data_IF_556011916688
#
_entry.id   IF_556011916688
#
_cell.length_a   1.000
_cell.length_b   1.000
_cell.length_c   1.000
_cell.angle_alpha   90.00
_cell.angle_beta   90.00
_cell.angle_gamma   90.00
#
_symmetry.space_group_name_H-M   'P 1'
#
loop_
_entity.id
_entity.type
_entity.pdbx_description
1 polymer ?
#
# COMPACT_ATOMS: atom_id res chain seq x y z
N UNK A 1 70.25 -7.53 -25.17
CA UNK A 1 68.93 -7.10 -25.52
C UNK A 1 67.98 -6.93 -25.24
N UNK A 2 67.31 -5.30 -24.86
CA UNK A 2 66.06 -5.53 -24.27
C UNK A 2 65.12 -6.56 -24.90
N UNK A 3 63.96 -7.16 -24.22
CA UNK A 3 62.23 -6.61 -24.31
C UNK A 3 61.45 -7.36 -23.47
N UNK A 4 60.96 -5.72 -22.68
CA UNK A 4 59.31 -5.40 -22.38
C UNK A 4 58.92 -6.62 -21.58
N UNK A 5 57.87 -6.22 -20.89
CA UNK A 5 56.53 -5.86 -20.29
C UNK A 5 56.16 -7.34 -19.38
N UNK A 6 55.65 -7.31 -18.61
CA UNK A 6 54.31 -6.25 -18.07
C UNK A 6 53.61 -6.44 -16.50
N UNK A 7 54.10 -5.86 -15.54
CA UNK A 7 52.52 -5.79 -15.08
C UNK A 7 51.92 -6.64 -14.69
N UNK A 8 51.40 -6.32 -12.96
CA UNK A 8 50.05 -6.23 -12.28
C UNK A 8 49.18 -7.34 -11.76
N UNK A 9 49.01 -7.70 -10.99
CA UNK A 9 47.90 -8.18 -10.24
C UNK A 9 47.77 -8.06 -8.88
N UNK A 10 47.89 -6.54 -7.94
CA UNK A 10 48.07 -6.36 -6.70
C UNK A 10 46.49 -6.66 -6.05
N UNK A 11 46.39 -7.52 -5.05
CA UNK A 11 44.99 -7.65 -4.21
C UNK A 11 44.76 -6.21 -4.30
N UNK A 12 43.38 -5.70 -4.86
CA UNK A 12 42.73 -4.63 -4.43
C UNK A 12 41.27 -5.39 -3.66
N UNK A 13 41.16 -4.97 -2.29
CA UNK A 13 39.89 -5.17 -1.45
C UNK A 13 38.80 -5.48 -2.20
N UNK A 14 37.85 -6.34 -2.77
CA UNK A 14 36.45 -5.84 -2.98
C UNK A 14 35.57 -5.80 -1.66
N UNK A 15 35.97 -4.30 -1.26
CA UNK A 15 35.24 -4.23 -0.01
C UNK A 15 33.41 -3.76 -0.81
N UNK A 16 32.84 -4.38 -0.82
CA UNK A 16 31.33 -4.87 -1.30
C UNK A 16 30.59 -3.99 -0.54
N UNK A 17 30.91 -2.88 -0.38
CA UNK A 17 29.39 -2.19 -0.10
C UNK A 17 28.43 -2.54 0.65
N UNK A 18 28.36 -1.52 1.86
CA UNK A 18 27.04 -2.31 3.08
C UNK A 18 25.41 -1.32 2.19
N UNK A 19 25.14 -1.51 1.06
CA UNK A 19 23.94 -0.89 0.25
C UNK A 19 23.18 -2.33 0.56
N UNK A 20 22.33 -2.95 1.54
CA UNK A 20 20.98 -3.26 1.34
C UNK A 20 20.78 -2.33 3.05
N UNK A 21 20.22 -1.56 2.81
CA UNK A 21 18.77 -0.73 3.84
C UNK A 21 17.91 -1.43 3.34
N UNK A 22 17.31 -2.61 3.37
CA UNK A 22 15.81 -2.84 3.84
C UNK A 22 15.24 -1.91 4.58
N UNK A 23 15.04 -0.59 4.41
CA UNK A 23 14.35 -0.41 5.22
C UNK A 23 12.67 -1.08 5.25
N UNK A 24 12.57 -2.07 6.29
CA UNK A 24 11.53 -2.77 6.60
C UNK A 24 9.81 -1.48 7.19
N UNK A 25 9.44 -1.03 5.55
CA UNK A 25 8.30 -0.99 5.67
C UNK A 25 7.72 -2.34 5.30
N UNK A 26 7.04 -2.60 5.68
CA UNK A 26 6.48 -4.37 6.28
C UNK A 26 5.61 -3.74 4.16
N UNK A 27 6.44 -4.74 3.44
CA UNK A 27 5.65 -4.78 2.14
C UNK A 27 4.16 -5.08 2.34
N UNK A 28 3.37 -4.51 1.55
CA UNK A 28 2.17 -4.82 1.63
C UNK A 28 1.65 -5.83 0.32
N UNK A 29 0.97 -6.95 1.36
CA UNK A 29 0.78 -8.06 0.34
C UNK A 29 0.36 -7.38 -1.00
N UNK A 30 1.40 -7.50 -1.88
CA UNK A 30 0.73 -7.42 -3.30
C UNK A 30 -0.38 -8.44 -3.94
N UNK A 31 -0.64 -9.35 -3.67
CA UNK A 31 -1.79 -10.57 -3.91
C UNK A 31 -2.37 -9.98 -3.60
N UNK A 32 -2.85 -9.78 -2.21
CA UNK A 32 -3.91 -9.48 -0.78
C UNK A 32 -4.75 -7.99 -1.36
N UNK A 33 -3.60 -7.36 -2.32
CA UNK A 33 -4.41 -5.92 -2.47
C UNK A 33 -4.90 -6.07 -4.55
N UNK A 34 -4.09 -6.78 -5.08
CA UNK A 34 -5.21 -7.41 -6.43
C UNK A 34 -6.13 -7.70 -5.63
N UNK A 35 -6.07 -8.59 -5.03
CA UNK A 35 -7.31 -9.52 -5.03
C UNK A 35 -8.56 -8.07 -4.72
N UNK A 36 -8.16 -7.77 -3.53
CA UNK A 36 -8.74 -6.41 -2.98
C UNK A 36 -9.48 -5.54 -3.99
N UNK A 37 -8.81 -4.94 -4.92
CA UNK A 37 -8.84 -4.16 -6.37
C UNK A 37 -10.43 -5.39 -6.88
N UNK A 38 -9.77 -6.48 -6.99
CA UNK A 38 -11.02 -7.29 -7.69
C UNK A 38 -12.56 -7.49 -6.81
N UNK A 39 -12.52 -7.59 -5.58
CA UNK A 39 -13.39 -7.52 -4.48
C UNK A 39 -14.28 -6.38 -4.02
N UNK A 40 -13.40 -4.75 -4.00
CA UNK A 40 -14.18 -3.90 -3.99
C UNK A 40 -15.00 -3.71 -4.30
N UNK A 41 -15.80 -3.67 -5.85
CA UNK A 41 -16.35 -3.06 -6.45
C UNK A 41 -18.02 -4.07 -5.97
N UNK A 42 -17.64 -5.50 -5.58
CA UNK A 42 -18.65 -6.17 -5.68
C UNK A 42 -18.65 -6.40 -3.91
N UNK A 43 -18.07 -6.23 -3.28
CA UNK A 43 -18.27 -6.35 -2.00
C UNK A 43 -19.43 -6.04 -1.01
N UNK A 44 -20.44 -6.30 -0.64
CA UNK A 44 -21.42 -5.84 -0.05
C UNK A 44 -21.58 -4.96 1.45
N UNK A 45 -19.83 -4.89 1.77
CA UNK A 45 -19.46 -4.49 3.03
C UNK A 45 -19.12 -3.00 2.64
N UNK A 46 -18.38 -2.72 1.16
CA UNK A 46 -17.79 -1.83 0.74
C UNK A 46 -19.12 -1.02 -0.07
N UNK A 47 -19.70 -1.65 -0.65
CA UNK A 47 -20.96 -1.04 -0.83
C UNK A 47 -22.31 -0.43 0.38
N UNK A 48 -22.13 -0.81 1.00
CA UNK A 48 -22.74 -0.76 2.16
C UNK A 48 -23.15 0.73 2.88
N UNK A 49 -20.99 0.55 3.31
CA UNK A 49 -20.49 1.96 3.27
C UNK A 49 -20.38 2.44 2.69
N UNK A 50 -20.28 3.16 1.28
CA UNK A 50 -20.23 3.83 0.25
C UNK A 50 -22.13 4.82 0.16
N UNK A 51 -23.09 3.45 0.27
CA UNK A 51 -24.19 4.38 0.66
C UNK A 51 -24.65 4.98 1.79
N UNK A 52 -23.77 4.40 3.14
CA UNK A 52 -24.29 5.45 4.39
C UNK A 52 -23.02 6.23 4.90
N UNK A 53 -21.93 6.80 3.51
CA UNK A 53 -21.12 7.34 3.83
C UNK A 53 -21.18 9.13 3.37
N UNK A 54 -21.68 9.86 3.62
CA UNK A 54 -21.84 11.19 3.38
C UNK A 54 -20.25 12.19 3.45
N UNK A 55 -20.43 13.32 2.29
CA UNK A 55 -19.15 14.24 2.40
C UNK A 55 -19.25 14.84 3.57
N UNK A 56 -20.30 15.28 4.48
CA UNK A 56 -20.24 15.93 5.51
C UNK A 56 -19.99 15.03 6.82
N UNK A 57 -20.35 14.21 7.05
CA UNK A 57 -20.07 12.86 8.05
C UNK A 57 -20.41 11.72 7.56
N UNK A 58 -19.41 10.61 8.45
CA UNK A 58 -19.49 9.15 8.86
C UNK A 58 -19.67 8.71 9.78
N UNK A 59 -20.91 8.25 10.13
CA UNK A 59 -21.50 7.85 11.68
C UNK A 59 -20.15 6.48 11.81
N UNK A 60 -20.12 6.44 13.06
CA UNK A 60 -19.43 4.82 13.40
C UNK A 60 -20.49 3.43 13.20
N UNK A 61 -21.90 3.51 13.19
CA UNK A 61 -22.29 2.27 12.22
C UNK A 61 -22.08 2.37 10.89
N UNK A 62 -21.79 3.40 10.06
CA UNK A 62 -21.16 3.19 8.89
C UNK A 62 -20.13 2.71 8.50
N UNK A 63 -18.96 3.16 9.64
CA UNK A 63 -17.83 2.43 9.56
C UNK A 63 -17.41 0.95 10.27
N UNK A 64 -18.56 0.33 11.07
CA UNK A 64 -19.12 -1.09 11.25
C UNK A 64 -19.04 -1.68 9.99
N UNK A 65 -19.55 -1.38 8.51
CA UNK A 65 -19.59 -1.95 7.42
C UNK A 65 -18.75 -2.49 6.91
N UNK A 66 -17.59 -1.27 7.43
CA UNK A 66 -15.92 -1.89 6.69
C UNK A 66 -15.23 -3.06 7.11
N UNK A 67 -15.82 -3.56 8.74
CA UNK A 67 -14.96 -4.47 9.49
C UNK A 67 -14.96 -5.81 8.46
N UNK A 68 -15.39 -6.20 8.03
CA UNK A 68 -15.88 -7.56 6.71
C UNK A 68 -14.24 -7.11 5.92
N UNK A 69 -14.21 -6.33 5.37
CA UNK A 69 -13.35 -5.60 4.47
C UNK A 69 -11.50 -5.13 4.91
N UNK A 70 -11.65 -5.13 6.14
CA UNK A 70 -10.45 -5.10 7.00
C UNK A 70 -9.28 -5.44 6.57
N UNK A 71 -9.35 -6.67 6.11
CA UNK A 71 -7.95 -7.27 6.09
C UNK A 71 -7.10 -7.08 4.33
N UNK A 72 -8.37 -5.76 4.17
CA UNK A 72 -7.56 -5.01 2.64
C UNK A 72 -6.96 -3.51 3.30
N UNK A 73 -7.23 -2.98 4.81
CA UNK A 73 -6.64 -2.07 5.00
C UNK A 73 -5.44 -1.34 4.92
N UNK A 74 -4.22 -2.60 5.03
CA UNK A 74 -2.85 -2.34 4.61
C UNK A 74 -2.53 -2.01 3.39
N UNK A 75 -3.60 -2.31 1.63
CA UNK A 75 -3.57 -2.03 1.33
C UNK A 75 -3.34 -0.49 0.59
N UNK A 76 -4.37 0.35 1.33
CA UNK A 76 -4.44 1.53 1.62
C UNK A 76 -2.93 2.27 1.74
N UNK A 77 -2.27 1.34 2.09
CA UNK A 77 -1.07 2.11 2.26
C UNK A 77 -0.33 2.30 0.52
N UNK A 78 -0.46 1.42 -0.53
CA UNK A 78 -0.22 1.47 -1.84
C UNK A 78 -1.22 2.50 -2.70
N UNK A 79 -0.65 3.29 -2.98
CA UNK A 79 -0.80 4.82 -3.76
C UNK A 79 -1.83 3.90 -5.05
N UNK A 80 -1.44 2.81 -5.44
CA UNK A 80 -2.37 2.60 -6.75
C UNK A 80 -3.99 2.12 -6.05
N UNK A 81 -3.47 0.89 -5.05
CA UNK A 81 -4.84 0.63 -4.42
C UNK A 81 -5.56 1.88 -3.92
N UNK A 82 -5.17 2.71 -3.16
CA UNK A 82 -5.86 4.31 -2.49
C UNK A 82 -6.07 5.18 -3.75
N UNK A 83 -5.90 4.79 -4.86
CA UNK A 83 -6.29 5.53 -5.42
C UNK A 83 -7.69 5.35 -6.57
N UNK A 84 -7.73 3.92 -6.62
CA UNK A 84 -8.79 3.39 -6.87
C UNK A 84 -9.80 3.18 -5.87
N UNK A 85 -9.55 3.24 -4.64
CA UNK A 85 -10.62 3.14 -3.67
C UNK A 85 -11.24 4.52 -3.40
N UNK A 86 -10.36 5.72 -3.72
CA UNK A 86 -10.76 7.05 -3.75
C UNK A 86 -11.83 6.94 -5.05
N UNK A 87 -11.54 6.97 -6.30
CA UNK A 87 -12.25 6.76 -7.19
C UNK A 87 -13.72 5.83 -7.36
N UNK A 88 -13.56 4.69 -6.22
CA UNK A 88 -15.12 4.32 -6.03
C UNK A 88 -15.35 5.23 -5.09
N UNK A 89 -14.98 5.47 -4.30
CA UNK A 89 -15.90 5.90 -3.40
C UNK A 89 -16.02 7.58 -3.61
N UNK A 90 -15.92 7.95 -4.85
CA UNK A 90 -15.99 8.89 -5.48
C UNK A 90 -17.02 9.79 -5.31
N UNK A 91 -17.26 11.23 -4.50
CA UNK A 91 -18.73 11.73 -4.62
C UNK A 91 -19.16 11.54 -3.12
N UNK A 92 -18.91 10.58 -2.42
CA UNK A 92 -19.65 10.31 -0.90
C UNK A 92 -18.24 10.38 -0.18
N UNK A 93 -17.05 10.30 -0.09
CA UNK A 93 -16.28 10.64 1.06
C UNK A 93 -14.43 10.33 0.44
N UNK A 94 -13.19 9.99 0.93
CA UNK A 94 -11.93 9.97 0.68
C UNK A 94 -11.72 8.30 1.41
N UNK A 95 -10.52 7.80 0.88
CA UNK A 95 -9.53 6.84 1.74
C UNK A 95 -9.36 7.80 3.24
N UNK A 96 -8.99 9.21 2.67
CA UNK A 96 -8.47 9.78 4.28
C UNK A 96 -9.00 9.82 5.13
N UNK A 97 -10.60 10.71 4.48
CA UNK A 97 -11.46 10.60 5.51
C UNK A 97 -12.17 9.54 6.14
N UNK A 98 -12.37 8.52 5.32
CA UNK A 98 -12.59 7.12 6.38
C UNK A 98 -12.01 7.09 7.50
N UNK A 99 -10.79 6.64 7.01
CA UNK A 99 -9.55 6.51 7.84
C UNK A 99 -9.58 7.13 9.22
N UNK A 100 -9.85 8.34 8.91
CA UNK A 100 -9.94 9.52 10.22
C UNK A 100 -10.93 9.28 10.85
N UNK A 101 -12.51 9.00 10.09
CA UNK A 101 -13.61 9.08 10.89
C UNK A 101 -14.05 7.51 11.31
N UNK A 102 -13.64 6.30 10.85
CA UNK A 102 -13.54 5.04 11.33
C UNK A 102 -12.48 4.76 12.17
N UNK A 103 -11.30 5.38 12.68
CA UNK A 103 -10.21 4.87 12.91
C UNK A 103 -9.28 3.99 12.72
N UNK A 104 -10.10 3.90 10.74
CA UNK A 104 -8.62 2.33 10.29
C UNK A 104 -7.15 3.05 10.25
N UNK A 105 -6.81 3.20 11.42
CA UNK A 105 -5.49 2.93 11.79
C UNK A 105 -4.66 1.87 11.82
N UNK A 106 -4.03 1.57 11.12
CA UNK A 106 -2.93 0.74 11.85
C UNK A 106 -1.63 1.36 11.56
#
# INVERSE_FOLDING_TARGET
MDFRRASLAGLFAVALILALGASSAAAVDKALCEQGRRVLPNDPNVQAFKKCATPGAISTDCCAKLVGFGKYYDCLNDPAYKAEVNTFLGGVTTVDKAKKACGVSK
#
